data_IF_017235252436
#
_entry.id   IF_017235252436
#
_cell.length_a   1.000
_cell.length_b   1.000
_cell.length_c   1.000
_cell.angle_alpha   90.00
_cell.angle_beta   90.00
_cell.angle_gamma   90.00
#
_symmetry.space_group_name_H-M   'P 1'
#
loop_
_entity.id
_entity.type
_entity.pdbx_description
1 polymer ?
#
# COMPACT_ATOMS: atom_id res chain seq x y z
N UNK A 1 26.65 1.20 -21.96
CA UNK A 1 27.39 1.29 -20.83
C UNK A 1 27.14 1.40 -19.41
N UNK A 2 27.50 0.30 -18.45
CA UNK A 2 27.21 0.50 -17.09
C UNK A 2 27.74 1.44 -16.61
N UNK A 3 28.65 2.22 -16.51
CA UNK A 3 29.41 3.01 -16.18
C UNK A 3 28.44 4.56 -16.06
N UNK A 4 27.78 4.53 -17.26
CA UNK A 4 27.08 5.78 -17.46
C UNK A 4 25.58 5.11 -16.45
N UNK A 5 25.42 4.16 -16.57
CA UNK A 5 23.73 4.01 -15.38
C UNK A 5 24.36 4.12 -14.02
N UNK A 6 25.60 3.56 -13.82
CA UNK A 6 25.82 3.84 -12.59
C UNK A 6 25.69 5.26 -12.30
N UNK A 7 26.52 6.58 -12.47
CA UNK A 7 26.43 7.49 -12.67
C UNK A 7 25.21 8.16 -12.51
N UNK A 8 24.50 7.74 -13.79
CA UNK A 8 23.13 8.68 -13.81
C UNK A 8 22.47 8.33 -12.41
N UNK A 9 21.91 6.85 -11.81
CA UNK A 9 21.40 6.54 -10.48
C UNK A 9 21.46 7.15 -9.71
N UNK A 10 23.13 7.17 -9.44
CA UNK A 10 23.65 8.13 -8.01
C UNK A 10 23.16 9.36 -8.37
N UNK A 11 23.45 9.97 -9.37
CA UNK A 11 22.74 11.60 -9.36
C UNK A 11 21.14 11.23 -9.47
N UNK A 12 20.23 10.32 -9.66
CA UNK A 12 18.92 10.71 -9.34
C UNK A 12 18.82 10.19 -7.90
N UNK A 13 19.36 9.30 -6.92
CA UNK A 13 19.57 9.38 -6.00
C UNK A 13 19.94 10.40 -5.01
N UNK A 14 21.08 11.22 -5.73
CA UNK A 14 21.35 12.41 -5.02
C UNK A 14 19.96 13.58 -4.79
N UNK A 15 19.51 14.16 -6.09
CA UNK A 15 18.77 14.58 -6.26
C UNK A 15 17.44 14.53 -5.53
N UNK A 16 17.20 12.87 -5.45
CA UNK A 16 16.19 12.23 -4.51
C UNK A 16 15.60 12.32 -3.23
N UNK A 17 17.38 12.93 -2.74
CA UNK A 17 17.68 12.61 -1.05
C UNK A 17 16.87 14.26 -0.66
N UNK A 18 16.15 14.24 -0.89
CA UNK A 18 15.22 15.46 -0.15
C UNK A 18 14.20 15.38 0.96
N UNK A 19 13.99 15.92 1.68
CA UNK A 19 13.05 15.76 2.77
C UNK A 19 11.71 16.18 2.69
N UNK A 20 11.72 17.96 1.87
CA UNK A 20 10.45 18.51 1.85
C UNK A 20 10.84 18.60 0.02
N UNK A 21 9.36 18.53 -0.48
CA UNK A 21 9.10 19.05 -1.88
C UNK A 21 8.39 20.27 -1.46
N UNK A 22 9.21 21.49 -2.55
CA UNK A 22 8.54 23.30 -2.78
C UNK A 22 7.26 22.95 -3.04
N UNK A 23 6.14 23.18 -2.79
CA UNK A 23 4.78 23.23 -3.12
C UNK A 23 4.43 24.72 -3.69
N UNK A 24 4.83 25.81 -3.05
CA UNK A 24 4.67 26.62 -3.60
C UNK A 24 5.77 27.88 -3.01
N UNK A 25 5.59 29.59 -3.01
CA UNK A 25 6.61 30.19 -2.68
C UNK A 25 6.68 29.74 -0.84
N UNK A 26 7.70 29.34 -0.47
CA UNK A 26 8.32 29.55 1.02
C UNK A 26 7.10 28.13 1.53
N UNK A 27 6.59 27.33 0.76
CA UNK A 27 5.91 26.31 1.08
C UNK A 27 5.93 25.09 0.92
N UNK A 28 6.56 24.15 1.98
CA UNK A 28 7.20 22.59 1.63
C UNK A 28 6.24 21.58 1.91
N UNK A 29 5.88 20.29 1.22
CA UNK A 29 5.14 19.24 1.88
C UNK A 29 6.34 18.21 1.98
N UNK A 30 6.25 17.44 3.30
CA UNK A 30 6.97 16.33 3.13
C UNK A 30 6.96 14.92 1.67
N UNK A 31 8.49 14.82 1.55
CA UNK A 31 8.40 13.87 0.38
C UNK A 31 7.89 12.52 0.86
N UNK A 32 7.30 11.69 0.63
CA UNK A 32 6.53 10.65 0.73
C UNK A 32 7.49 9.42 0.82
N UNK A 33 7.49 8.96 2.07
CA UNK A 33 8.41 7.79 2.38
C UNK A 33 9.93 8.79 2.75
N UNK A 34 10.04 10.04 2.95
CA UNK A 34 11.62 10.61 3.11
C UNK A 34 12.40 9.63 4.41
N UNK A 35 11.69 8.90 5.30
CA UNK A 35 12.96 8.09 5.69
C UNK A 35 13.67 7.03 5.43
N UNK A 36 13.76 6.71 4.29
CA UNK A 36 14.46 5.71 3.10
C UNK A 36 15.76 6.96 2.76
N UNK A 37 15.46 7.93 2.82
CA UNK A 37 17.10 9.23 2.61
C UNK A 37 17.92 9.03 3.55
N UNK A 38 18.93 8.96 2.79
CA UNK A 38 20.53 9.04 3.92
C UNK A 38 20.87 10.28 4.09
N UNK A 39 19.69 11.43 3.94
CA UNK A 39 19.68 12.69 4.58
C UNK A 39 18.96 12.49 6.26
N UNK A 40 17.82 11.53 5.76
CA UNK A 40 17.35 11.44 7.33
C UNK A 40 17.84 10.50 8.15
N UNK A 41 18.28 9.76 7.72
CA UNK A 41 19.60 8.30 8.73
C UNK A 41 20.42 9.07 9.06
N UNK A 42 20.99 10.17 8.40
CA UNK A 42 22.44 10.71 8.99
C UNK A 42 21.85 12.09 10.28
N UNK A 43 20.53 11.94 10.24
CA UNK A 43 19.86 13.44 11.61
C UNK A 43 20.27 12.59 13.30
N UNK A 44 19.66 13.35 13.82
CA UNK A 44 19.91 13.30 15.09
C UNK A 44 18.39 12.31 15.58
N UNK A 45 18.34 11.53 16.52
CA UNK A 45 17.32 10.76 17.34
C UNK A 45 15.87 11.83 17.68
N UNK A 46 16.18 12.89 18.02
CA UNK A 46 15.51 13.83 18.25
C UNK A 46 14.69 14.72 16.99
N UNK A 47 15.48 15.48 16.04
CA UNK A 47 15.27 15.30 14.93
C UNK A 47 14.17 14.05 14.37
N UNK A 48 15.13 13.00 13.92
CA UNK A 48 14.10 11.77 13.39
C UNK A 48 12.66 11.85 13.96
N UNK A 49 12.31 11.95 15.30
CA UNK A 49 11.73 11.65 15.66
C UNK A 49 10.44 12.74 15.50
N UNK A 50 10.29 14.16 15.26
CA UNK A 50 10.18 15.51 14.87
C UNK A 50 9.13 15.29 13.94
N UNK A 51 10.45 14.73 13.09
CA UNK A 51 10.04 14.71 11.19
C UNK A 51 8.98 13.28 11.16
N UNK A 52 9.47 12.40 11.70
CA UNK A 52 8.54 11.51 11.74
C UNK A 52 6.78 11.72 12.20
N UNK A 53 7.05 12.58 13.44
CA UNK A 53 5.57 13.03 14.02
C UNK A 53 4.82 14.02 12.36
N UNK A 54 5.61 14.83 12.33
CA UNK A 54 5.02 16.24 11.27
C UNK A 54 4.74 14.81 9.74
N UNK A 55 5.63 13.91 9.95
CA UNK A 55 5.17 13.02 8.63
C UNK A 55 3.70 12.34 8.58
N UNK A 56 3.65 11.92 9.85
CA UNK A 56 2.62 11.16 10.27
C UNK A 56 1.46 11.89 10.24
N UNK A 57 1.27 13.32 10.90
CA UNK A 57 0.29 14.06 10.64
C UNK A 57 0.04 14.85 9.54
N UNK A 58 0.66 14.98 8.56
CA UNK A 58 0.45 15.65 7.47
C UNK A 58 0.32 14.17 6.93
N UNK A 59 0.27 13.05 6.97
CA UNK A 59 -0.01 12.07 6.02
C UNK A 59 -1.70 11.17 6.08
N UNK A 60 -1.89 11.12 7.40
CA UNK A 60 -2.45 10.15 8.04
C UNK A 60 -3.04 11.23 9.18
N UNK A 61 -3.18 11.90 9.67
CA UNK A 61 -4.55 13.18 10.58
C UNK A 61 -4.83 14.01 9.82
N UNK A 62 -3.84 14.95 9.17
CA UNK A 62 -4.42 16.19 9.17
C UNK A 62 -5.88 16.65 8.15
N UNK A 63 -6.02 15.36 7.49
CA UNK A 63 -7.02 15.61 6.21
C UNK A 63 -8.51 14.46 6.72
N UNK A 64 -8.16 13.89 7.60
CA UNK A 64 -8.50 12.93 8.09
C UNK A 64 -10.47 13.08 8.23
N UNK A 65 -10.45 14.18 9.22
CA UNK A 65 -12.06 14.44 9.72
C UNK A 65 -12.65 15.16 8.33
N UNK A 66 -11.53 15.86 7.33
CA UNK A 66 -12.40 16.72 6.03
C UNK A 66 -12.52 15.75 5.12
N UNK A 67 -12.00 14.45 5.03
CA UNK A 67 -12.14 13.85 4.07
C UNK A 67 -13.19 12.57 4.26
N UNK A 68 -13.25 11.99 5.85
CA UNK A 68 -14.31 11.93 6.12
C UNK A 68 -15.80 12.80 5.92
N UNK A 69 -15.99 13.57 6.36
CA UNK A 69 -17.48 14.57 5.99
C UNK A 69 -17.48 14.51 4.43
N UNK A 70 -16.56 14.79 3.77
CA UNK A 70 -16.81 15.19 1.91
C UNK A 70 -16.88 13.67 2.07
N UNK A 71 -16.58 12.53 2.04
CA UNK A 71 -17.18 11.23 1.75
C UNK A 71 -19.00 11.08 2.23
N UNK A 72 -18.72 11.13 3.77
CA UNK A 72 -20.30 11.60 3.92
C UNK A 72 -21.27 12.11 3.52
N UNK A 73 -21.06 13.43 2.64
CA UNK A 73 -21.40 14.23 1.49
C UNK A 73 -21.89 13.81 0.35
N UNK A 74 -21.76 12.77 -0.40
CA UNK A 74 -21.09 12.73 -1.38
C UNK A 74 -21.30 11.30 -1.57
N UNK A 75 -21.28 10.31 -0.97
CA UNK A 75 -21.05 8.42 -1.07
C UNK A 75 -22.86 7.85 -0.66
N UNK A 76 -23.55 8.70 0.08
CA UNK A 76 -24.72 8.01 0.06
C UNK A 76 -25.46 8.30 -1.19
N UNK A 77 -25.53 9.84 -1.76
CA UNK A 77 -26.38 9.75 -2.87
C UNK A 77 -25.69 8.77 -4.12
N UNK A 78 -24.12 8.48 -4.45
CA UNK A 78 -24.07 7.39 -5.50
C UNK A 78 -24.49 6.16 -4.38
N UNK A 79 -24.01 5.64 -3.41
CA UNK A 79 -24.89 4.41 -3.03
C UNK A 79 -26.67 4.11 -3.19
N UNK A 80 -26.84 5.08 -2.84
CA UNK A 80 -28.37 4.89 -3.15
C UNK A 80 -29.26 4.81 -4.78
N UNK A 81 -28.24 5.44 -5.41
CA UNK A 81 -28.53 5.26 -6.84
C UNK A 81 -28.48 4.35 -7.36
N UNK A 82 -28.61 2.90 -6.99
CA UNK A 82 -28.58 1.61 -7.67
C UNK A 82 -28.67 0.42 -6.56
N UNK A 83 -29.21 -0.55 -7.05
CA UNK A 83 -29.04 -1.53 -6.12
C UNK A 83 -27.97 -2.56 -5.88
N UNK A 84 -26.67 -2.13 -6.84
CA UNK A 84 -25.66 -3.06 -6.99
C UNK A 84 -24.73 -2.84 -5.29
N UNK A 85 -24.04 -3.73 -5.55
CA UNK A 85 -23.20 -3.79 -4.47
C UNK A 85 -22.00 -2.39 -4.75
N UNK A 86 -21.69 -2.13 -3.89
CA UNK A 86 -20.37 -1.27 -3.97
C UNK A 86 -18.82 -1.54 -3.26
N UNK A 87 -17.77 -1.44 -3.99
CA UNK A 87 -16.89 -2.18 -3.47
C UNK A 87 -15.81 -1.00 -3.90
N UNK A 88 -15.35 -0.72 -2.48
CA UNK A 88 -13.59 0.06 -2.48
C UNK A 88 -13.13 -0.42 -2.78
N UNK A 89 -12.11 0.33 -3.84
CA UNK A 89 -10.83 -0.23 -3.92
C UNK A 89 -9.63 0.51 -2.75
N UNK A 90 -9.42 -0.41 -1.46
CA UNK A 90 -8.92 0.25 0.11
C UNK A 90 -7.29 0.00 -0.58
N UNK A 91 -6.63 0.45 -1.17
CA UNK A 91 -5.52 -0.49 -1.42
C UNK A 91 -4.13 0.94 -1.00
N UNK A 92 -2.76 0.39 -0.49
CA UNK A 92 -1.54 0.97 -0.60
C UNK A 92 -2.40 2.32 0.74
N UNK A 93 -1.41 3.49 0.93
CA UNK A 93 -1.72 4.68 2.06
C UNK A 93 -3.08 4.71 2.14
N UNK A 94 -3.38 4.04 3.12
CA UNK A 94 -5.14 4.77 3.19
C UNK A 94 -4.90 5.27 4.84
N UNK A 95 -5.77 6.77 4.75
CA UNK A 95 -6.05 6.98 5.92
C UNK A 95 -7.19 6.19 7.03
N UNK A 96 -6.67 6.89 8.39
CA UNK A 96 -7.65 5.87 8.90
C UNK A 96 -9.36 6.11 9.01
N UNK A 97 -10.02 7.72 8.33
CA UNK A 97 -11.12 7.74 8.30
C UNK A 97 -12.28 6.66 7.14
N UNK A 98 -11.51 6.05 5.98
CA UNK A 98 -11.80 5.26 5.14
C UNK A 98 -12.72 3.89 5.45
N UNK A 99 -12.24 2.93 6.58
CA UNK A 99 -12.74 1.72 6.93
C UNK A 99 -13.75 2.22 8.15
N UNK A 100 -13.73 3.25 8.53
CA UNK A 100 -15.27 3.21 9.34
C UNK A 100 -16.17 4.10 8.35
N UNK A 101 -15.55 4.69 7.62
CA UNK A 101 -17.00 5.09 6.45
C UNK A 101 -17.26 4.26 5.20
N UNK A 102 -16.38 2.89 5.10
CA UNK A 102 -16.76 2.36 4.34
C UNK A 102 -17.58 1.28 5.18
N UNK A 103 -17.79 1.04 6.09
CA UNK A 103 -18.10 0.03 7.01
C UNK A 103 -19.31 0.39 7.40
N UNK A 104 -19.20 2.16 8.08
CA UNK A 104 -21.24 2.71 7.78
C UNK A 104 -21.67 2.90 6.89
N UNK A 105 -21.33 2.43 5.54
CA UNK A 105 -22.18 3.01 4.28
C UNK A 105 -21.95 1.59 3.80
N UNK A 106 -21.83 0.55 4.04
CA UNK A 106 -21.71 -1.33 3.93
C UNK A 106 -20.62 -1.15 2.40
N UNK A 107 -19.89 -0.63 2.23
CA UNK A 107 -18.96 -0.66 1.11
C UNK A 107 -18.36 -2.06 1.18
N UNK A 108 -17.70 -2.78 0.54
CA UNK A 108 -17.21 -3.51 0.68
C UNK A 108 -15.44 -3.71 0.79
N UNK A 109 -14.77 -4.08 1.36
CA UNK A 109 -13.37 -4.11 1.47
C UNK A 109 -12.84 -4.85 0.58
N UNK A 110 -11.54 -4.36 -0.35
CA UNK A 110 -10.52 -5.18 -1.33
C UNK A 110 -9.70 -5.84 -0.24
N UNK A 111 -9.95 -7.30 -0.88
CA UNK A 111 -9.01 -8.21 0.04
C UNK A 111 -7.78 -8.84 -0.93
N UNK A 112 -6.61 -8.66 -1.07
CA UNK A 112 -5.68 -9.39 -2.05
C UNK A 112 -4.83 -10.14 -1.47
N UNK A 113 -4.70 -11.52 -1.85
CA UNK A 113 -4.12 -12.48 -1.32
C UNK A 113 -2.53 -12.28 -1.11
N UNK A 114 -2.06 -11.89 -2.13
CA UNK A 114 -0.78 -11.33 -2.52
C UNK A 114 -0.17 -9.75 -2.27
N UNK A 115 -1.07 -8.95 -1.13
CA UNK A 115 -1.02 -7.58 -0.64
C UNK A 115 -1.33 -7.19 0.67
N UNK A 116 -1.16 -8.25 1.65
CA UNK A 116 -1.85 -7.86 2.97
C UNK A 116 -1.92 -7.06 3.49
N UNK A 117 -2.79 -6.54 4.17
CA UNK A 117 -2.82 -5.15 5.10
C UNK A 117 -2.42 -5.31 6.41
N UNK A 118 -2.15 -6.54 7.07
CA UNK A 118 -1.24 -6.38 7.83
C UNK A 118 0.62 -6.47 7.45
N UNK A 119 1.09 -5.28 8.19
CA UNK A 119 2.75 -5.21 7.37
C UNK A 119 3.40 -6.74 7.86
N UNK A 120 2.97 -7.62 9.06
CA UNK A 120 3.94 -8.52 9.81
C UNK A 120 3.42 -9.49 8.57
N UNK A 121 2.40 -9.33 7.70
CA UNK A 121 1.88 -10.72 6.60
C UNK A 121 2.79 -10.71 5.58
N UNK A 122 3.12 -11.88 4.65
CA UNK A 122 3.66 -11.45 3.53
C UNK A 122 2.14 -11.69 2.52
N UNK A 123 1.40 -12.81 3.31
CA UNK A 123 0.17 -13.05 2.32
C UNK A 123 -0.84 -12.57 3.36
N UNK A 124 -2.47 -12.16 2.91
CA UNK A 124 -3.50 -12.31 3.10
C UNK A 124 -4.12 -13.90 3.41
N UNK A 125 -4.32 -14.22 4.05
CA UNK A 125 -5.14 -15.34 3.97
C UNK A 125 -6.84 -14.96 4.05
N UNK A 126 -7.46 -15.70 3.22
CA UNK A 126 -8.99 -15.68 3.20
C UNK A 126 -9.66 -15.88 4.61
N UNK A 127 -9.42 -16.47 5.30
CA UNK A 127 -9.77 -17.13 6.42
C UNK A 127 -9.90 -15.91 7.41
N UNK A 128 -9.46 -14.79 7.52
CA UNK A 128 -8.88 -13.50 8.46
C UNK A 128 -9.75 -12.49 7.69
N UNK A 129 -10.18 -12.82 6.21
CA UNK A 129 -10.81 -11.66 5.77
C UNK A 129 -12.00 -10.59 5.69
N UNK A 130 -12.38 -9.57 6.13
CA UNK A 130 -13.70 -9.18 6.98
C UNK A 130 -14.80 -10.02 6.22
N UNK A 131 -15.89 -9.99 6.71
CA UNK A 131 -17.07 -10.29 6.38
C UNK A 131 -17.81 -9.62 5.27
N UNK A 132 -17.87 -7.90 5.22
CA UNK A 132 -18.09 -7.08 3.82
C UNK A 132 -16.65 -6.89 3.05
N UNK A 133 -16.61 -7.97 2.32
CA UNK A 133 -15.03 -7.89 1.40
C UNK A 133 -15.29 -8.89 0.51
N UNK A 134 -14.26 -8.28 -0.56
CA UNK A 134 -13.92 -8.79 -2.04
C UNK A 134 -12.90 -9.44 -1.84
N UNK A 135 -12.71 -10.62 -2.34
CA UNK A 135 -11.18 -11.76 -2.19
C UNK A 135 -11.15 -12.04 -3.36
N UNK A 136 -9.53 -10.98 -3.26
CA UNK A 136 -9.03 -11.92 -4.58
C UNK A 136 -7.37 -12.19 -4.97
N UNK A 137 -6.81 -13.09 -5.73
CA UNK A 137 -5.87 -13.37 -5.65
C UNK A 137 -4.08 -12.18 -6.33
N UNK A 138 -5.68 -11.68 -7.02
CA UNK A 138 -4.82 -10.33 -7.50
C UNK A 138 -5.26 -9.74 -8.52
N UNK A 139 -4.62 -8.39 -8.95
CA UNK A 139 -5.84 -7.19 -9.55
C UNK A 139 -4.63 -7.32 -11.29
N UNK A 140 -5.58 -6.19 -11.84
CA UNK A 140 -5.08 -6.05 -13.30
C UNK A 140 -3.84 -5.20 -13.14
N UNK A 141 -3.15 -4.90 -12.00
CA UNK A 141 -1.58 -3.79 -11.70
C UNK A 141 -1.00 -4.73 -11.65
N UNK A 142 -1.08 -6.03 -11.28
CA UNK A 142 0.01 -7.07 -10.63
C UNK A 142 0.36 -7.77 -11.79
N UNK A 143 1.22 -8.71 -11.65
CA UNK A 143 1.40 -10.04 -12.82
C UNK A 143 0.65 -10.98 -12.35
N UNK A 144 0.47 -11.61 -13.69
CA UNK A 144 -0.90 -13.07 -13.55
C UNK A 144 -0.55 -14.03 -12.57
N UNK A 145 -1.27 -14.78 -12.18
CA UNK A 145 -1.14 -16.02 -11.16
C UNK A 145 0.08 -16.71 -11.65
N UNK A 146 -0.01 -17.23 -12.87
CA UNK A 146 1.64 -18.13 -13.54
C UNK A 146 2.44 -17.19 -13.57
N UNK A 147 2.41 -15.23 -14.01
CA UNK A 147 3.43 -14.95 -14.00
C UNK A 147 4.27 -14.82 -12.37
N UNK A 148 3.13 -14.55 -11.81
CA UNK A 148 4.16 -14.56 -10.05
C UNK A 148 4.53 -16.03 -9.92
N UNK A 149 4.02 -16.83 -9.89
CA UNK A 149 4.07 -18.28 -10.07
C UNK A 149 5.77 -18.81 -10.33
N UNK A 150 5.92 -18.11 -11.23
CA UNK A 150 7.31 -18.48 -12.15
C UNK A 150 8.35 -17.18 -11.65
N UNK A 151 8.12 -16.34 -10.93
CA UNK A 151 9.12 -14.71 -10.92
C UNK A 151 9.95 -15.15 -9.25
N UNK A 152 9.66 -15.68 -8.69
CA UNK A 152 10.83 -15.77 -7.48
C UNK A 152 10.49 -16.99 -6.51
N UNK A 153 11.06 -18.16 -6.80
CA UNK A 153 11.39 -19.45 -6.53
C UNK A 153 11.19 -19.55 -4.98
N UNK A 154 11.40 -18.28 -4.19
CA UNK A 154 11.90 -18.81 -2.69
C UNK A 154 9.97 -18.10 -2.46
N UNK A 155 9.84 -17.29 -2.62
CA UNK A 155 8.42 -16.72 -2.49
C UNK A 155 7.24 -17.65 -2.56
N UNK A 156 7.37 -18.37 -3.95
CA UNK A 156 6.66 -19.16 -4.09
C UNK A 156 6.41 -20.67 -3.36
N UNK A 157 7.57 -21.05 -2.98
CA UNK A 157 8.13 -22.22 -1.93
C UNK A 157 7.54 -21.77 -0.84
N UNK A 158 7.50 -20.81 0.02
CA UNK A 158 6.57 -20.04 0.88
C UNK A 158 5.27 -19.83 0.97
N UNK A 159 5.44 -19.46 0.22
CA UNK A 159 3.18 -19.40 -0.53
C UNK A 159 2.66 -20.88 -0.19
N UNK A 160 3.49 -22.19 -1.28
CA UNK A 160 3.00 -23.42 -1.02
C UNK A 160 2.90 -23.78 -0.11
N UNK A 161 3.99 -24.07 1.14
CA UNK A 161 4.02 -24.46 2.24
C UNK A 161 3.07 -23.89 3.23
N UNK A 162 3.10 -22.45 3.31
CA UNK A 162 2.42 -21.93 4.15
C UNK A 162 1.05 -21.43 4.18
N UNK A 163 0.88 -21.11 3.01
CA UNK A 163 -0.81 -20.37 2.21
C UNK A 163 -1.45 -21.57 1.94
N UNK A 164 -0.54 -22.54 1.01
CA UNK A 164 -1.74 -24.08 0.55
C UNK A 164 -1.78 -24.77 1.45
N UNK A 165 -0.73 -25.32 2.31
CA UNK A 165 -0.65 -26.14 3.33
C UNK A 165 -0.17 -27.74 2.76
N UNK A 166 0.71 -27.29 1.39
CA UNK A 166 1.23 -28.44 0.74
C UNK A 166 2.82 -28.63 1.36
N UNK A 167 3.13 -30.44 1.22
CA UNK A 167 4.25 -30.11 1.84
C UNK A 167 5.30 -30.12 0.89
N UNK A 168 6.10 -30.24 0.74
CA UNK A 168 7.69 -30.79 -0.08
C UNK A 168 7.92 -29.34 -1.17
N UNK A 169 8.65 -29.59 -1.41
CA UNK A 169 9.07 -28.44 -3.01
C UNK A 169 7.33 -27.76 -4.02
N UNK A 170 7.57 -26.65 -4.36
CA UNK A 170 6.56 -26.22 -4.96
C UNK A 170 6.90 -26.53 -6.48
N UNK A 171 5.84 -26.96 -7.22
CA UNK A 171 6.12 -27.32 -8.51
C UNK A 171 6.67 -26.26 -9.40
N UNK A 172 7.58 -26.23 -10.40
CA UNK A 172 8.49 -25.20 -11.31
C UNK A 172 7.29 -24.43 -11.74
N UNK A 173 6.65 -24.56 -12.61
CA UNK A 173 5.85 -24.58 -13.47
C UNK A 173 4.27 -24.38 -12.99
N UNK A 174 3.22 -23.07 -13.88
CA UNK A 174 2.33 -23.54 -13.03
C UNK A 174 0.76 -23.99 -14.21
N UNK A 175 1.07 -25.68 -14.09
CA UNK A 175 0.50 -26.03 -15.35
C UNK A 175 -0.85 -26.31 -14.64
N UNK A 176 -2.17 -26.66 -15.59
CA UNK A 176 -2.83 -27.25 -15.19
C UNK A 176 -3.11 -28.93 -14.63
#
# INVERSE_FOLDING_TARGET
DEKNRRIRDGLFELIANVLFIESGYNQFQPRITFQHTSSFADMDIDTQNRLNELYNHFFYKRHDDFWYHKAMDKLPGIISATDMLVCGEDLGMVPDCVHPVMDQLGILSLEIQRMSKDPKRKFAHPADAPYMSVCTTSTHDMSTTRGWWESDRNLIQQFYNEQLGNPGEAPFFAEP
#
